data_IF_799681216788
#
_entry.id   IF_799681216788
#
_cell.length_a   1.000
_cell.length_b   1.000
_cell.length_c   1.000
_cell.angle_alpha   90.00
_cell.angle_beta   90.00
_cell.angle_gamma   90.00
#
_symmetry.space_group_name_H-M   'P 1'
#
loop_
_entity.id
_entity.type
_entity.pdbx_description
1 polymer ?
#
# COMPACT_ATOMS: atom_id res chain seq x y z
N UNK A 1 28.17 0.89 -29.03
CA UNK A 1 28.44 1.89 -28.41
C UNK A 1 29.14 3.38 -28.22
N UNK A 2 28.61 4.04 -27.73
CA UNK A 2 29.39 5.74 -27.82
C UNK A 2 31.14 5.47 -27.50
N UNK A 3 31.94 5.97 -28.10
CA UNK A 3 33.32 6.22 -27.94
C UNK A 3 33.59 6.82 -26.86
N UNK A 4 34.32 6.35 -25.62
CA UNK A 4 34.48 7.47 -24.41
C UNK A 4 35.54 8.85 -24.84
N UNK A 5 35.20 9.76 -24.44
CA UNK A 5 36.11 10.66 -24.37
C UNK A 5 37.85 10.52 -24.02
N UNK A 6 38.41 11.13 -25.35
CA UNK A 6 39.97 10.57 -24.20
C UNK A 6 40.90 12.12 -24.54
N UNK A 7 40.32 12.97 -24.16
CA UNK A 7 41.14 14.31 -24.09
C UNK A 7 41.15 15.03 -22.50
N UNK A 8 41.78 15.76 -22.07
CA UNK A 8 42.12 16.25 -21.20
C UNK A 8 40.81 16.19 -19.91
N UNK A 9 39.54 17.04 -20.65
CA UNK A 9 38.43 16.86 -20.50
C UNK A 9 37.45 15.77 -20.44
N UNK A 10 38.29 14.64 -20.63
CA UNK A 10 37.79 13.49 -20.40
C UNK A 10 36.79 12.66 -19.37
N UNK A 11 37.02 13.24 -18.31
CA UNK A 11 36.88 13.15 -17.13
C UNK A 11 35.68 13.74 -16.31
N UNK A 12 35.68 14.84 -16.79
CA UNK A 12 34.49 16.06 -16.64
C UNK A 12 33.02 15.68 -17.74
N UNK A 13 33.61 14.82 -19.02
CA UNK A 13 32.66 14.34 -19.91
C UNK A 13 32.12 13.32 -19.00
N UNK A 14 32.67 12.39 -19.14
CA UNK A 14 31.88 10.75 -18.50
C UNK A 14 31.32 11.81 -16.96
N UNK A 15 31.58 12.20 -16.17
CA UNK A 15 30.93 12.76 -14.83
C UNK A 15 29.59 13.71 -15.35
N UNK A 16 29.54 14.41 -16.05
CA UNK A 16 28.17 14.74 -16.55
C UNK A 16 27.34 13.67 -17.60
N UNK A 17 27.52 12.72 -18.00
CA UNK A 17 27.19 11.39 -18.94
C UNK A 17 26.65 10.38 -17.97
N UNK A 18 27.34 10.14 -16.84
CA UNK A 18 26.74 9.67 -15.46
C UNK A 18 25.54 10.44 -15.04
N UNK A 19 25.97 11.41 -14.89
CA UNK A 19 24.63 12.21 -14.13
C UNK A 19 23.49 12.28 -15.11
N UNK A 20 23.55 12.63 -16.36
CA UNK A 20 22.38 12.05 -17.18
C UNK A 20 21.18 10.65 -17.37
N UNK A 21 22.33 10.11 -17.14
CA UNK A 21 22.38 8.45 -17.51
C UNK A 21 21.69 8.19 -15.67
N UNK A 22 21.92 8.55 -15.06
CA UNK A 22 21.16 8.24 -13.88
C UNK A 22 19.19 8.69 -13.46
N UNK A 23 19.55 10.00 -14.31
CA UNK A 23 17.88 10.03 -14.19
C UNK A 23 16.97 9.49 -15.28
N UNK A 24 17.65 8.55 -15.92
CA UNK A 24 16.56 8.01 -16.51
C UNK A 24 16.63 6.50 -15.86
N UNK A 25 17.18 6.21 -14.83
CA UNK A 25 16.55 4.99 -13.72
C UNK A 25 15.59 5.31 -12.53
N UNK A 26 14.38 4.48 -13.31
CA UNK A 26 13.57 4.73 -12.59
C UNK A 26 13.80 4.51 -10.68
N UNK A 27 14.22 3.61 -10.41
CA UNK A 27 14.67 3.64 -8.80
C UNK A 27 15.54 4.29 -8.22
N UNK A 28 16.56 5.04 -8.92
CA UNK A 28 17.59 6.23 -8.46
C UNK A 28 16.21 7.55 -8.62
N UNK A 29 15.71 7.86 -9.51
CA UNK A 29 14.39 8.82 -9.40
C UNK A 29 13.49 8.49 -8.36
N UNK A 30 12.72 7.54 -7.71
CA UNK A 30 12.27 7.12 -6.93
C UNK A 30 12.75 7.74 -5.44
N UNK A 31 14.28 7.27 -5.82
CA UNK A 31 14.84 7.09 -4.04
C UNK A 31 15.13 9.11 -3.92
N UNK A 32 16.00 9.75 -4.84
CA UNK A 32 15.64 10.91 -4.91
C UNK A 32 14.82 11.77 -5.07
N UNK A 33 14.13 11.78 -5.21
CA UNK A 33 12.48 12.57 -5.16
C UNK A 33 11.73 12.32 -4.06
N UNK A 34 12.27 11.69 -3.35
CA UNK A 34 11.84 10.68 -2.12
C UNK A 34 10.34 10.72 -2.71
N UNK A 35 9.73 10.35 -3.94
CA UNK A 35 8.16 9.92 -4.28
C UNK A 35 7.70 9.23 -3.27
N UNK A 36 8.53 7.90 -2.74
CA UNK A 36 7.83 6.81 -1.87
C UNK A 36 6.78 7.52 -0.60
N UNK A 37 7.64 8.19 -0.32
CA UNK A 37 7.23 9.51 1.18
C UNK A 37 6.08 10.26 0.64
N UNK A 38 6.23 10.98 -0.14
CA UNK A 38 5.25 11.78 -0.91
C UNK A 38 3.77 11.25 -1.82
N UNK A 39 4.32 10.11 -2.41
CA UNK A 39 2.71 9.81 -3.29
C UNK A 39 1.98 8.57 -2.20
N UNK A 40 3.08 7.95 -1.30
CA UNK A 40 2.45 6.42 -0.60
C UNK A 40 1.50 7.33 0.86
N UNK A 41 0.36 6.59 0.55
CA UNK A 41 -0.70 6.87 1.69
C UNK A 41 -0.07 6.78 3.13
N UNK A 42 0.81 5.18 2.91
CA UNK A 42 1.54 4.71 4.04
C UNK A 42 2.74 5.70 4.65
N UNK A 43 3.00 6.73 3.76
CA UNK A 43 4.75 7.08 3.71
C UNK A 43 5.62 6.29 3.52
N UNK A 44 5.47 5.19 2.97
CA UNK A 44 6.72 4.11 3.39
C UNK A 44 7.00 3.27 4.20
N UNK A 45 6.03 3.16 4.95
CA UNK A 45 5.47 2.18 6.41
C UNK A 45 5.01 1.15 5.65
N UNK A 46 5.29 -0.35 6.22
CA UNK A 46 4.82 -1.37 5.79
C UNK A 46 3.74 -1.64 6.16
N UNK A 47 3.11 -1.04 7.13
CA UNK A 47 1.77 -0.67 8.18
C UNK A 47 1.42 0.37 8.77
N UNK A 48 0.00 0.76 8.81
CA UNK A 48 -0.31 2.43 9.57
C UNK A 48 -2.26 2.02 9.97
N UNK A 49 -2.01 2.24 11.62
CA UNK A 49 -3.40 2.85 11.82
C UNK A 49 -4.06 3.28 11.04
N UNK A 50 -5.54 3.40 11.00
CA UNK A 50 -6.47 4.13 10.57
C UNK A 50 -8.08 4.05 11.34
N UNK A 51 -8.39 4.54 11.20
CA UNK A 51 -10.22 4.37 11.72
C UNK A 51 -11.09 4.08 10.44
N UNK A 52 -12.07 3.51 10.92
CA UNK A 52 -12.88 2.45 9.91
C UNK A 52 -13.94 3.84 9.93
N UNK A 53 -14.25 4.17 8.55
CA UNK A 53 -15.50 4.83 8.39
C UNK A 53 -16.82 4.33 7.86
N UNK A 54 -16.95 3.47 7.13
CA UNK A 54 -17.70 2.46 6.14
C UNK A 54 -17.49 1.60 6.56
N UNK A 55 -18.20 0.50 5.91
CA UNK A 55 -18.38 -0.99 5.46
C UNK A 55 -18.29 -0.69 3.72
N UNK A 56 -17.71 -1.19 2.93
CA UNK A 56 -18.21 -1.40 1.95
C UNK A 56 -18.42 -2.64 1.02
N UNK A 57 -19.00 -2.95 -0.12
CA UNK A 57 -19.01 -3.97 -1.00
C UNK A 57 -18.19 -3.62 -2.57
N UNK A 58 -17.21 -4.21 -2.93
CA UNK A 58 -16.93 -4.24 -4.15
C UNK A 58 -17.20 -5.45 -5.19
N UNK A 59 -17.00 -5.21 -6.66
CA UNK A 59 -17.68 -6.29 -7.03
C UNK A 59 -16.08 -6.51 -7.75
N UNK A 60 -16.35 -7.85 -8.20
CA UNK A 60 -14.74 -8.54 -8.73
C UNK A 60 -15.12 -7.93 -10.04
N UNK A 61 -13.65 -7.97 -10.61
CA UNK A 61 -13.45 -7.81 -12.36
C UNK A 61 -14.12 -9.04 -13.19
N UNK A 62 -14.48 -9.12 -14.17
CA UNK A 62 -14.45 -9.46 -14.99
C UNK A 62 -13.92 -11.08 -15.65
N UNK A 63 -13.90 -11.99 -15.56
CA UNK A 63 -15.32 -12.56 -15.86
C UNK A 63 -16.30 -12.94 -14.35
N UNK A 64 -15.28 -12.46 -13.56
CA UNK A 64 -15.88 -12.97 -11.89
C UNK A 64 -16.76 -11.91 -11.29
N UNK A 65 -17.93 -12.32 -10.93
CA UNK A 65 -18.93 -11.74 -9.84
C UNK A 65 -19.11 -11.82 -8.86
N UNK A 66 -17.90 -12.14 -7.98
CA UNK A 66 -17.96 -12.53 -6.42
C UNK A 66 -18.10 -11.11 -6.02
N UNK A 67 -18.47 -10.85 -4.66
CA UNK A 67 -18.74 -9.75 -3.69
C UNK A 67 -17.47 -9.50 -2.73
N UNK A 68 -16.74 -8.70 -2.63
CA UNK A 68 -15.48 -8.22 -1.92
C UNK A 68 -15.63 -7.50 -0.97
N UNK A 69 -15.17 -7.95 0.23
CA UNK A 69 -15.95 -7.37 1.34
C UNK A 69 -14.56 -6.10 1.69
N UNK A 70 -14.85 -5.15 1.94
CA UNK A 70 -13.77 -3.99 2.05
C UNK A 70 -14.25 -2.71 3.19
N UNK A 71 -13.29 -2.01 4.03
CA UNK A 71 -13.50 -0.76 4.60
C UNK A 71 -13.05 0.29 4.18
N UNK A 72 -13.88 1.28 4.06
CA UNK A 72 -13.25 2.90 3.91
C UNK A 72 -12.73 3.23 4.89
N UNK A 73 -11.15 3.57 5.14
CA UNK A 73 -10.98 4.11 6.59
C UNK A 73 -9.60 5.25 6.98
N UNK A 74 -9.72 6.19 7.96
CA UNK A 74 -8.75 7.65 7.67
C UNK A 74 -7.59 7.02 8.28
N UNK A 75 -6.26 7.37 7.65
CA UNK A 75 -5.05 6.87 8.20
C UNK A 75 -5.12 7.79 9.42
N UNK A 76 -5.06 7.73 10.60
CA UNK A 76 -4.58 8.51 11.69
C UNK A 76 -3.15 9.51 11.17
N UNK A 77 -2.58 9.02 11.08
CA UNK A 77 -0.82 9.70 10.62
C UNK A 77 -1.10 11.07 9.63
N UNK A 78 -1.71 10.72 8.24
CA UNK A 78 -1.86 11.98 7.40
C UNK A 78 -3.55 12.18 6.89
N UNK A 79 -4.37 11.80 8.02
CA UNK A 79 -5.95 11.63 7.65
C UNK A 79 -6.25 11.28 6.22
N UNK A 80 -5.47 10.91 5.18
CA UNK A 80 -5.68 10.37 3.91
C UNK A 80 -6.98 8.97 3.71
N UNK A 81 -7.91 9.33 3.07
CA UNK A 81 -9.03 7.97 3.21
C UNK A 81 -8.42 7.18 2.32
N UNK A 82 -8.17 5.88 2.55
CA UNK A 82 -7.98 4.70 2.33
C UNK A 82 -8.99 3.91 1.98
N UNK A 83 -9.27 2.71 0.90
CA UNK A 83 -9.98 1.45 1.16
C UNK A 83 -8.93 0.22 1.53
N UNK A 84 -9.18 -0.65 2.35
CA UNK A 84 -8.37 -1.73 2.90
C UNK A 84 -9.73 -2.97 2.80
N UNK A 85 -9.30 -4.22 2.25
CA UNK A 85 -10.20 -5.52 1.77
C UNK A 85 -9.83 -6.21 3.41
N UNK A 86 -10.82 -6.76 3.67
CA UNK A 86 -10.80 -7.86 4.71
C UNK A 86 -10.60 -8.89 4.21
N UNK A 87 -9.33 -9.24 4.65
CA UNK A 87 -9.27 -11.06 4.28
C UNK A 87 -9.54 -12.00 4.97
N UNK A 88 -10.23 -13.13 4.10
CA UNK A 88 -11.11 -14.25 4.51
C UNK A 88 -12.38 -14.04 5.07
N UNK A 89 -13.59 -15.04 4.69
CA UNK A 89 -14.59 -15.41 4.71
C UNK A 89 -14.87 -14.64 6.79
N UNK A 90 -15.84 -14.02 6.74
CA UNK A 90 -16.45 -13.27 7.90
C UNK A 90 -15.38 -12.78 8.65
N UNK A 91 -14.32 -11.88 7.72
CA UNK A 91 -13.12 -10.78 8.83
C UNK A 91 -14.66 -9.62 8.76
N UNK A 92 -15.65 -9.26 7.91
CA UNK A 92 -15.67 -8.04 8.21
C UNK A 92 -17.31 -7.75 9.04
N UNK A 93 -16.99 -9.34 9.79
CA UNK A 93 -18.24 -9.00 11.02
C UNK A 93 -17.42 -8.69 12.56
N UNK A 94 -16.32 -9.28 12.36
CA UNK A 94 -15.14 -8.28 13.44
C UNK A 94 -15.08 -6.95 13.29
N UNK A 95 -15.33 -6.54 12.34
CA UNK A 95 -15.08 -4.83 12.29
C UNK A 95 -16.13 -4.21 12.07
N UNK A 96 -16.17 -3.04 12.68
CA UNK A 96 -17.29 -2.15 12.89
C UNK A 96 -17.09 -0.59 12.77
N UNK A 97 -18.02 0.32 12.61
CA UNK A 97 -17.33 1.35 12.16
C UNK A 97 -16.80 2.20 13.86
N UNK A 98 -15.82 3.04 13.26
CA UNK A 98 -15.24 3.67 14.11
C UNK A 98 -13.59 2.74 14.76
N UNK A 99 -13.94 1.31 14.49
CA UNK A 99 -12.65 0.68 15.00
C UNK A 99 -11.29 1.03 14.63
N UNK A 100 -10.43 1.37 15.51
CA UNK A 100 -9.23 1.46 15.33
C UNK A 100 -8.56 0.32 14.18
N UNK A 101 -8.01 0.28 12.98
CA UNK A 101 -7.44 -1.18 12.24
C UNK A 101 -6.03 -0.57 12.35
N UNK A 102 -5.58 -1.83 12.10
CA UNK A 102 -3.98 -1.94 11.54
C UNK A 102 -3.84 -2.44 9.71
N UNK A 103 -3.46 -1.49 8.98
CA UNK A 103 -3.64 -1.79 7.50
C UNK A 103 -2.04 -1.88 7.20
N UNK A 104 -2.48 -2.95 6.22
CA UNK A 104 -0.75 -2.95 5.51
C UNK A 104 -1.06 -3.32 4.31
N UNK A 105 0.05 -3.13 3.02
CA UNK A 105 0.05 -3.31 1.64
C UNK A 105 -0.53 -4.58 1.41
N UNK A 106 -1.05 -4.53 0.34
CA UNK A 106 -1.60 -6.77 -0.43
C UNK A 106 -0.63 -6.63 -0.95
N UNK A 107 0.62 -6.52 -1.40
CA UNK A 107 1.63 -7.11 -1.69
C UNK A 107 0.88 -7.35 -3.55
N UNK A 108 0.39 -6.30 -4.66
CA UNK A 108 0.22 -6.19 -5.70
C UNK A 108 1.36 -5.70 -6.28
N UNK A 109 1.19 -6.33 -7.76
CA UNK A 109 3.05 -5.49 -8.64
C UNK A 109 2.58 -4.34 -9.03
N UNK A 110 4.11 -3.56 -8.25
CA UNK A 110 4.08 -2.20 -8.39
C UNK A 110 3.51 -1.27 -7.20
N UNK A 111 2.80 -2.49 -5.82
CA UNK A 111 2.44 -1.84 -4.97
C UNK A 111 0.96 -1.32 -5.13
N UNK A 112 0.64 -1.97 -6.83
CA UNK A 112 -1.29 -1.91 -7.10
C UNK A 112 -1.96 -2.53 -6.26
N UNK A 113 -2.95 -2.90 -6.97
CA UNK A 113 -3.85 -4.22 -6.66
C UNK A 113 -3.69 -5.35 -7.00
N UNK A 114 -4.05 -6.16 -5.90
CA UNK A 114 -4.13 -7.59 -6.41
C UNK A 114 -5.17 -8.54 -6.67
N UNK A 115 -5.02 -9.67 -8.15
CA UNK A 115 -5.98 -10.24 -8.77
C UNK A 115 -7.09 -9.57 -8.94
N UNK A 116 -8.52 -9.63 -8.85
CA UNK A 116 -9.54 -9.11 -9.23
C UNK A 116 -10.46 -8.16 -8.35
N UNK A 117 -9.55 -7.83 -7.53
CA UNK A 117 -9.91 -6.91 -6.42
C UNK A 117 -9.89 -5.25 -7.22
N UNK A 118 -10.67 -4.63 -7.43
CA UNK A 118 -10.62 -2.87 -8.37
C UNK A 118 -10.09 -2.05 -6.82
N UNK A 119 -8.95 -1.82 -7.64
CA UNK A 119 -8.68 -0.24 -7.31
C UNK A 119 -8.02 -0.15 -5.54
N UNK A 120 -8.67 -1.57 -4.87
CA UNK A 120 -7.41 -1.61 -3.26
C UNK A 120 -6.19 -2.11 -3.30
N UNK A 121 -5.51 -1.66 -2.53
CA UNK A 121 -3.91 -1.78 -2.22
C UNK A 121 -3.60 -2.36 -0.80
N UNK A 122 -4.30 -2.35 -0.12
CA UNK A 122 -4.07 -2.25 1.21
C UNK A 122 -5.03 -3.22 1.88
N UNK A 123 -5.02 -4.20 2.93
CA UNK A 123 -5.79 -5.36 3.58
C UNK A 123 -5.63 -4.98 5.03
N UNK A 124 -6.57 -5.13 6.21
CA UNK A 124 -7.00 -5.20 7.01
C UNK A 124 -6.13 -6.44 7.93
N UNK A 125 -5.12 -6.19 8.53
CA UNK A 125 -4.57 -6.89 9.70
C UNK A 125 -4.85 -7.18 11.10
N UNK A 126 -5.09 -6.34 11.73
CA UNK A 126 -5.53 -6.38 12.94
C UNK A 126 -6.84 -4.84 13.25
N UNK A 127 -7.71 -5.27 14.43
CA UNK A 127 -8.98 -4.67 15.01
C UNK A 127 -8.56 -4.31 15.96
N UNK A 128 -8.66 -3.02 16.42
CA UNK A 128 -8.25 -3.28 17.99
C UNK A 128 -7.01 -3.70 18.71
N UNK A 129 -6.29 -3.24 18.10
CA UNK A 129 -4.91 -4.26 18.55
C UNK A 129 -4.58 -6.26 18.16
N UNK A 130 -6.26 -6.51 18.51
CA UNK A 130 -5.93 -7.75 17.95
C UNK A 130 -6.03 -8.13 16.74
N UNK A 131 -5.03 -9.06 16.25
CA UNK A 131 -5.26 -10.10 14.94
C UNK A 131 -6.20 -10.32 14.23
N UNK A 132 -6.72 -9.73 13.15
CA UNK A 132 -8.05 -9.95 12.65
C UNK A 132 -8.29 -11.22 12.06
N UNK A 133 -7.32 -12.63 12.07
CA UNK A 133 -7.32 -13.69 11.94
C UNK A 133 -7.27 -14.82 13.09
N UNK A 134 -6.95 -13.96 14.25
CA UNK A 134 -7.12 -14.86 15.38
C UNK A 134 -8.70 -14.33 15.98
N UNK A 135 -9.15 -13.75 15.64
CA UNK A 135 -10.94 -13.24 15.94
C UNK A 135 -11.53 -14.31 15.24
N UNK A 136 -10.78 -13.82 14.05
CA UNK A 136 -11.90 -15.08 13.24
C UNK A 136 -11.97 -16.53 13.59
N UNK A 137 -10.69 -17.20 13.67
CA UNK A 137 -10.63 -18.17 14.43
C UNK A 137 -11.23 -18.48 15.80
N UNK A 138 -11.56 -17.67 16.65
CA UNK A 138 -11.81 -17.80 18.07
C UNK A 138 -11.06 -17.89 19.05
N UNK A 139 -9.58 -17.20 18.79
CA UNK A 139 -8.61 -17.69 19.34
C UNK A 139 -8.64 -16.58 20.37
N UNK A 140 -8.82 -15.05 20.00
CA UNK A 140 -9.34 -14.04 20.57
C UNK A 140 -10.81 -13.38 20.67
N UNK A 141 -10.60 -12.32 21.33
CA UNK A 141 -12.10 -11.57 21.57
C UNK A 141 -11.83 -10.67 21.26
N UNK A 142 -13.21 -9.55 20.37
CA UNK A 142 -12.55 -7.90 19.61
C UNK A 142 -12.15 -7.80 21.65
N UNK A 143 -11.22 -6.80 21.20
CA UNK A 143 -11.23 -6.00 22.48
C UNK A 143 -12.49 -4.31 22.57
N UNK A 144 -13.17 -4.26 23.65
CA UNK A 144 -14.19 -3.36 23.54
C UNK A 144 -13.25 -2.18 23.91
N UNK A 145 -13.30 -0.97 23.08
CA UNK A 145 -12.76 0.51 23.42
C UNK A 145 -13.86 1.15 23.84
#
# INVERSE_FOLDING_TARGET
MAKGGNGEFAGRNTKRRRKSQRWLSKRWKRRKLKLKERYDPLEGAPQAKAIVLEKIVLEQKQPHSGLIKCVKCQLLKNGKVVSAFAPRDKAITFIDEHDEITIAGLGGSQRGQMGSIPGVRYKIVAVNEADLQMLRKGKKEKPKR
#
